data_IF_030474929604
#
_entry.id   IF_030474929604
#
_cell.length_a   1.000
_cell.length_b   1.000
_cell.length_c   1.000
_cell.angle_alpha   90.00
_cell.angle_beta   90.00
_cell.angle_gamma   90.00
#
_symmetry.space_group_name_H-M   'P 1'
#
loop_
_entity.id
_entity.type
_entity.pdbx_description
1 polymer ?
#
# COMPACT_ATOMS: atom_id res chain seq x y z
N UNK A 1 -10.88 -120.56 17.96
CA UNK A 1 -10.71 -121.13 16.99
C UNK A 1 -9.17 -121.59 16.41
N UNK A 2 -8.05 -122.46 17.16
CA UNK A 2 -8.11 -123.73 17.01
C UNK A 2 -7.61 -124.09 18.59
N UNK A 3 -8.40 -124.71 19.23
CA UNK A 3 -8.71 -126.19 19.40
C UNK A 3 -8.76 -126.78 20.29
N UNK A 4 -9.60 -127.22 20.99
CA UNK A 4 -9.67 -128.69 21.97
C UNK A 4 -8.92 -128.12 23.52
N UNK A 5 -9.24 -127.11 24.43
CA UNK A 5 -8.66 -127.03 25.72
C UNK A 5 -9.55 -127.92 27.11
N UNK A 6 -9.47 -128.91 27.70
CA UNK A 6 -9.77 -129.82 28.39
C UNK A 6 -8.78 -129.39 29.75
N UNK A 7 -8.52 -128.39 29.61
CA UNK A 7 -7.34 -128.06 30.88
C UNK A 7 -8.17 -128.50 32.04
N UNK A 8 -7.58 -129.55 32.71
CA UNK A 8 -7.18 -129.70 34.20
C UNK A 8 -6.99 -129.02 35.06
N UNK A 9 -7.73 -128.74 36.19
CA UNK A 9 -7.50 -127.04 37.06
C UNK A 9 -6.21 -127.27 37.12
N UNK A 10 -5.71 -127.75 36.89
CA UNK A 10 -3.57 -126.81 37.39
C UNK A 10 -3.33 -126.70 35.78
N UNK A 11 -3.64 -126.99 34.65
CA UNK A 11 -2.97 -126.39 33.65
C UNK A 11 -3.97 -124.85 33.53
N UNK A 12 -5.52 -124.84 33.78
CA UNK A 12 -5.95 -123.19 33.90
C UNK A 12 -5.46 -122.36 34.87
N UNK A 13 -4.69 -122.52 35.71
CA UNK A 13 -4.50 -121.87 37.00
C UNK A 13 -2.94 -121.66 36.70
N UNK A 14 -2.32 -122.12 35.32
CA UNK A 14 -1.16 -122.05 34.66
C UNK A 14 -0.97 -121.07 33.42
N UNK A 15 -2.04 -121.62 32.88
CA UNK A 15 -2.72 -120.43 31.95
C UNK A 15 -2.90 -119.01 32.61
N UNK A 16 -3.72 -118.78 33.39
CA UNK A 16 -4.02 -117.84 34.17
C UNK A 16 -2.83 -117.07 34.62
N UNK A 17 -2.02 -117.63 34.75
CA UNK A 17 -0.73 -117.07 35.63
C UNK A 17 0.40 -116.62 34.55
N UNK A 18 0.06 -117.12 33.37
CA UNK A 18 0.74 -116.77 32.71
C UNK A 18 0.21 -115.55 31.53
N UNK A 19 -0.89 -115.24 31.92
CA UNK A 19 -1.38 -114.20 31.58
C UNK A 19 -1.64 -112.99 32.34
N UNK A 20 -1.86 -112.93 33.55
CA UNK A 20 -1.19 -112.40 34.52
C UNK A 20 0.05 -111.75 34.28
N UNK A 21 1.07 -112.82 34.26
CA UNK A 21 2.25 -112.28 33.77
C UNK A 21 2.77 -111.54 32.90
N UNK A 22 1.83 -111.74 31.61
CA UNK A 22 1.86 -111.05 30.80
C UNK A 22 1.52 -109.29 30.39
N UNK A 23 0.37 -109.36 31.13
CA UNK A 23 -0.13 -108.32 31.55
C UNK A 23 0.10 -107.34 32.37
N UNK A 24 1.28 -108.07 33.40
CA UNK A 24 1.76 -107.55 34.46
C UNK A 24 3.24 -106.71 33.81
N UNK A 25 3.47 -107.66 32.95
CA UNK A 25 4.81 -107.14 32.02
C UNK A 25 4.37 -106.12 31.10
N UNK A 26 3.23 -105.99 30.67
CA UNK A 26 2.68 -104.82 29.34
C UNK A 26 2.20 -103.87 30.42
N UNK A 27 1.99 -103.84 31.33
CA UNK A 27 1.53 -102.88 32.59
C UNK A 27 3.17 -101.72 33.11
N UNK A 28 4.42 -103.06 33.05
CA UNK A 28 5.39 -102.80 33.51
C UNK A 28 5.87 -101.66 32.70
N UNK A 29 5.97 -102.14 31.15
CA UNK A 29 6.44 -101.76 30.08
C UNK A 29 5.56 -100.74 29.84
N UNK A 30 4.14 -100.35 29.45
CA UNK A 30 3.67 -99.37 29.63
C UNK A 30 3.86 -97.90 30.75
N UNK A 31 4.47 -98.30 32.00
CA UNK A 31 4.62 -97.70 32.72
C UNK A 31 6.08 -96.89 32.84
N UNK A 32 7.43 -97.92 31.93
CA UNK A 32 8.27 -97.31 31.49
C UNK A 32 8.16 -96.64 30.86
N UNK A 33 7.31 -96.74 29.58
CA UNK A 33 7.46 -95.83 28.17
C UNK A 33 6.73 -94.38 28.57
N UNK A 34 5.80 -94.55 29.65
CA UNK A 34 5.32 -93.22 29.99
C UNK A 34 6.42 -92.48 31.11
N UNK A 35 7.56 -93.05 31.69
CA UNK A 35 8.15 -92.60 32.57
C UNK A 35 9.32 -92.07 31.96
N UNK A 36 9.93 -92.57 30.65
CA UNK A 36 10.88 -92.24 29.53
C UNK A 36 10.29 -90.73 29.06
N UNK A 37 8.55 -90.78 28.35
CA UNK A 37 8.36 -89.70 28.03
C UNK A 37 8.24 -88.62 28.66
N UNK A 38 7.76 -88.62 30.22
CA UNK A 38 7.99 -88.07 31.29
C UNK A 38 8.82 -86.71 30.90
N UNK A 39 10.05 -86.83 30.81
CA UNK A 39 11.06 -86.29 30.36
C UNK A 39 11.01 -84.93 29.43
N UNK A 40 10.79 -85.48 28.25
CA UNK A 40 10.82 -85.19 27.11
C UNK A 40 9.02 -83.96 27.19
N UNK A 41 8.12 -84.51 28.18
CA UNK A 41 7.15 -83.79 28.26
C UNK A 41 7.32 -82.32 29.11
N UNK A 42 8.30 -82.97 30.06
CA UNK A 42 8.60 -81.77 30.68
C UNK A 42 9.52 -80.60 30.17
N UNK A 43 10.58 -80.67 29.63
CA UNK A 43 11.10 -80.19 28.83
C UNK A 43 10.30 -79.28 27.59
N UNK A 44 9.27 -79.59 26.51
CA UNK A 44 8.23 -79.31 26.36
C UNK A 44 7.42 -78.50 26.92
N UNK A 45 7.20 -78.35 27.44
CA UNK A 45 6.41 -77.77 28.92
C UNK A 45 7.28 -76.60 29.55
N UNK A 46 8.53 -76.76 29.34
CA UNK A 46 9.31 -75.53 29.99
C UNK A 46 10.00 -74.66 28.48
N UNK A 47 9.86 -75.51 27.22
CA UNK A 47 9.85 -74.41 25.82
C UNK A 47 8.71 -73.85 25.76
N UNK A 48 7.46 -73.97 25.93
CA UNK A 48 6.19 -73.67 26.16
C UNK A 48 6.06 -72.34 26.99
N UNK A 49 6.60 -72.54 28.37
CA UNK A 49 6.65 -71.08 29.44
C UNK A 49 7.64 -70.15 29.03
N UNK A 50 8.41 -70.91 28.38
CA UNK A 50 9.51 -69.62 27.54
C UNK A 50 9.33 -69.06 26.75
N UNK A 51 8.53 -69.60 25.66
CA UNK A 51 7.77 -68.88 24.91
C UNK A 51 6.66 -68.11 24.95
N UNK A 52 5.81 -68.60 25.75
CA UNK A 52 5.00 -68.12 26.73
C UNK A 52 5.37 -66.48 27.57
N UNK A 53 6.17 -66.50 28.38
CA UNK A 53 6.97 -65.64 28.96
C UNK A 53 7.48 -64.63 27.63
N UNK A 54 8.35 -64.86 26.09
CA UNK A 54 8.66 -63.95 25.59
C UNK A 54 7.82 -63.50 24.31
N UNK A 55 6.34 -63.94 24.61
CA UNK A 55 4.88 -63.42 23.69
C UNK A 55 4.37 -62.29 24.71
N UNK A 56 4.30 -62.61 26.56
CA UNK A 56 3.91 -61.73 27.19
C UNK A 56 4.71 -60.39 27.16
N UNK A 57 6.05 -60.51 27.08
CA UNK A 57 6.83 -59.43 27.06
C UNK A 57 7.08 -58.81 25.79
N UNK A 58 7.00 -59.23 24.23
CA UNK A 58 6.34 -58.65 23.27
C UNK A 58 5.29 -57.76 23.73
N UNK A 59 4.11 -58.73 23.65
CA UNK A 59 3.00 -57.70 24.09
C UNK A 59 3.18 -56.20 25.13
N UNK A 60 3.86 -56.35 25.87
CA UNK A 60 4.16 -55.30 27.24
C UNK A 60 5.15 -54.08 26.16
N UNK A 61 5.92 -54.52 25.39
CA UNK A 61 7.00 -53.92 24.51
C UNK A 61 5.90 -52.71 23.26
N UNK A 62 5.29 -53.94 22.83
CA UNK A 62 4.12 -53.50 21.71
C UNK A 62 3.18 -52.41 22.00
N UNK A 63 2.49 -52.45 23.62
CA UNK A 63 1.60 -51.57 24.32
C UNK A 63 2.98 -50.41 23.92
N UNK A 64 3.47 -50.09 24.67
CA UNK A 64 4.48 -49.79 25.03
C UNK A 64 4.95 -48.32 23.89
N UNK A 65 5.25 -49.12 22.59
CA UNK A 65 5.35 -48.22 21.17
C UNK A 65 3.98 -47.81 20.90
N UNK A 66 3.09 -48.39 21.26
CA UNK A 66 1.53 -47.90 20.69
C UNK A 66 1.36 -46.80 21.51
N UNK A 67 1.57 -46.47 22.76
CA UNK A 67 1.48 -45.36 23.49
C UNK A 67 2.18 -44.27 23.25
N UNK A 68 3.73 -44.79 22.53
CA UNK A 68 4.35 -43.46 22.05
C UNK A 68 4.36 -42.87 21.06
N UNK A 69 4.10 -43.99 20.26
CA UNK A 69 3.58 -43.08 18.73
C UNK A 69 2.11 -42.66 18.44
N UNK A 70 0.90 -43.18 19.86
CA UNK A 70 0.05 -42.16 19.74
C UNK A 70 0.56 -40.90 20.11
N UNK A 71 1.31 -40.50 21.25
CA UNK A 71 1.41 -39.73 21.71
C UNK A 71 2.87 -38.69 20.10
N UNK A 72 3.40 -39.17 20.14
CA UNK A 72 4.25 -38.79 18.70
C UNK A 72 3.39 -37.99 17.61
N UNK A 73 2.15 -38.75 17.30
CA UNK A 73 1.27 -38.26 16.61
C UNK A 73 0.24 -37.22 16.70
N UNK A 74 -0.21 -37.35 18.21
CA UNK A 74 -0.72 -36.22 18.76
C UNK A 74 0.16 -34.81 19.20
N UNK A 75 1.63 -34.87 19.19
CA UNK A 75 2.75 -33.64 18.83
C UNK A 75 2.95 -33.41 17.46
N UNK A 76 3.13 -34.25 16.68
CA UNK A 76 2.93 -33.87 15.41
C UNK A 76 1.66 -33.11 15.05
N UNK A 77 1.13 -33.34 15.16
CA UNK A 77 -0.29 -32.41 14.64
C UNK A 77 -0.55 -31.30 15.14
N UNK A 78 -0.49 -31.14 16.91
CA UNK A 78 -0.13 -29.88 17.40
C UNK A 78 1.40 -29.00 16.74
N UNK A 79 1.99 -29.51 16.34
CA UNK A 79 3.00 -28.62 16.05
C UNK A 79 2.81 -28.11 14.56
N UNK A 80 1.99 -28.83 13.46
CA UNK A 80 1.72 -29.02 12.26
C UNK A 80 1.13 -27.60 12.20
N UNK A 81 -0.68 -27.88 13.41
CA UNK A 81 -1.72 -26.68 13.49
C UNK A 81 -1.00 -25.40 14.17
N UNK A 82 0.08 -25.60 14.49
CA UNK A 82 0.43 -24.37 15.11
C UNK A 82 1.69 -23.46 14.13
N UNK A 83 2.00 -24.30 12.85
CA UNK A 83 3.19 -23.82 11.93
C UNK A 83 2.53 -23.45 11.26
N UNK A 84 0.93 -23.87 10.33
CA UNK A 84 0.20 -22.97 9.83
C UNK A 84 -0.46 -21.88 9.75
N UNK A 85 -0.57 -21.94 11.46
CA UNK A 85 -1.22 -20.77 11.81
C UNK A 85 -0.34 -19.72 11.93
N UNK A 86 0.93 -20.12 12.19
CA UNK A 86 2.53 -18.83 12.21
C UNK A 86 3.08 -19.08 10.45
N UNK A 87 2.35 -19.46 9.66
CA UNK A 87 2.94 -19.23 8.54
C UNK A 87 1.52 -17.88 7.53
N UNK A 88 0.24 -18.83 7.97
CA UNK A 88 -0.77 -17.75 8.05
C UNK A 88 -0.60 -16.57 8.71
N UNK A 89 -0.10 -15.98 10.03
CA UNK A 89 -0.07 -15.13 10.39
C UNK A 89 1.16 -13.75 9.54
N UNK A 90 2.06 -14.81 9.18
CA UNK A 90 3.32 -14.29 8.33
C UNK A 90 2.96 -13.71 6.86
N UNK A 91 1.95 -14.20 6.60
CA UNK A 91 1.18 -13.95 5.14
C UNK A 91 0.78 -12.91 5.42
N UNK A 92 -0.19 -12.79 6.48
CA UNK A 92 -1.05 -12.04 6.53
C UNK A 92 -0.54 -10.32 7.31
N UNK A 93 0.61 -10.96 8.00
CA UNK A 93 1.65 -9.19 8.31
C UNK A 93 2.13 -9.04 7.39
N UNK A 94 2.62 -9.41 6.15
CA UNK A 94 3.43 -9.05 5.43
C UNK A 94 2.42 -8.46 4.00
N UNK A 95 1.19 -9.05 3.88
CA UNK A 95 0.29 -8.21 2.98
C UNK A 95 -0.21 -6.86 3.76
N UNK A 96 -0.26 -6.87 4.99
CA UNK A 96 -1.03 -5.51 5.75
C UNK A 96 0.19 -4.13 5.89
N UNK A 97 1.39 -4.92 6.02
CA UNK A 97 2.93 -3.98 5.91
C UNK A 97 2.75 -3.48 4.28
N UNK A 98 2.22 -4.31 3.45
CA UNK A 98 2.32 -3.40 2.26
C UNK A 98 0.98 -2.59 2.05
N UNK A 99 0.23 -2.59 2.46
CA UNK A 99 -1.10 -2.30 2.45
C UNK A 99 -1.08 -0.53 3.14
N UNK A 100 -0.10 -0.89 4.22
CA UNK A 100 0.10 0.39 5.54
C UNK A 100 0.95 1.20 4.42
N UNK A 101 2.21 0.30 3.99
CA UNK A 101 3.38 1.04 2.97
C UNK A 101 2.52 2.26 1.73
N UNK A 102 1.54 1.98 0.44
CA UNK A 102 0.79 1.82 0.01
C UNK A 102 -0.17 3.27 0.66
N UNK A 103 -0.64 3.41 1.78
CA UNK A 103 -1.31 4.47 2.51
C UNK A 103 -0.71 5.39 2.86
N UNK A 104 1.16 5.16 3.47
CA UNK A 104 2.34 6.38 3.97
C UNK A 104 2.73 6.97 2.86
N UNK A 105 2.31 6.47 1.58
CA UNK A 105 3.39 7.14 0.41
C UNK A 105 2.26 7.86 -0.51
N UNK A 106 1.08 7.38 0.13
CA UNK A 106 -0.17 8.64 -0.11
C UNK A 106 -0.33 9.54 0.69
N UNK A 107 -0.17 9.64 2.25
CA UNK A 107 -0.17 10.22 3.05
C UNK A 107 1.12 11.71 2.84
N UNK A 108 2.35 11.04 2.53
CA UNK A 108 3.58 11.54 2.63
C UNK A 108 3.56 13.21 1.88
N UNK A 109 3.65 14.45 1.88
CA UNK A 109 4.53 15.16 1.33
C UNK A 109 5.46 15.80 1.49
N UNK A 110 5.70 15.26 -0.43
CA UNK A 110 7.16 15.74 -0.59
C UNK A 110 8.45 16.71 0.19
N UNK A 111 9.47 16.43 0.58
CA UNK A 111 10.17 17.80 1.21
C UNK A 111 10.34 18.70 0.07
N UNK A 112 10.70 18.29 -1.37
CA UNK A 112 10.53 19.28 -2.17
C UNK A 112 9.34 20.29 -2.26
N UNK A 113 8.61 19.88 -2.05
CA UNK A 113 6.89 20.91 -2.10
C UNK A 113 6.55 21.43 -0.83
N UNK A 114 7.22 20.64 0.51
CA UNK A 114 7.00 21.34 1.52
C UNK A 114 7.42 22.97 1.50
N UNK A 115 8.48 23.07 1.42
CA UNK A 115 9.22 24.75 1.30
C UNK A 115 7.83 25.46 0.38
N UNK A 116 7.50 25.11 -0.73
CA UNK A 116 6.97 25.75 -2.01
C UNK A 116 5.88 26.07 -1.34
N UNK A 117 5.22 25.10 -0.51
CA UNK A 117 3.31 25.33 -0.04
C UNK A 117 3.46 25.25 0.93
N UNK A 118 4.59 26.01 2.12
CA UNK A 118 4.31 26.58 3.31
C UNK A 118 4.99 27.86 3.28
N UNK A 119 6.01 28.35 2.73
CA UNK A 119 6.29 29.72 2.88
C UNK A 119 7.44 29.86 1.09
N UNK A 120 7.59 29.45 0.54
CA UNK A 120 8.06 29.92 -0.60
C UNK A 120 8.13 31.12 -1.38
N UNK A 121 8.76 31.37 -2.31
CA UNK A 121 8.79 32.55 -3.18
C UNK A 121 7.76 32.60 -4.34
N UNK A 122 6.79 33.27 -4.78
CA UNK A 122 6.45 32.80 -6.00
C UNK A 122 7.12 34.45 -6.99
N UNK A 123 8.36 34.06 -6.88
CA UNK A 123 9.34 34.71 -8.36
C UNK A 123 9.18 34.10 -9.36
N UNK A 124 9.47 34.50 -10.48
CA UNK A 124 9.39 33.77 -11.63
C UNK A 124 10.57 32.21 -11.74
N UNK A 125 11.67 32.27 -11.20
CA UNK A 125 12.76 31.09 -10.95
C UNK A 125 11.88 30.14 -9.98
N UNK A 126 11.34 30.59 -9.13
CA UNK A 126 10.53 29.15 -8.45
C UNK A 126 8.85 28.64 -9.38
N UNK A 127 8.51 29.48 -9.95
CA UNK A 127 7.35 29.10 -10.70
C UNK A 127 6.74 28.07 -11.05
N UNK A 128 8.18 27.15 -11.75
CA UNK A 128 8.09 25.98 -12.23
C UNK A 128 7.60 25.19 -11.04
N UNK A 129 8.55 25.25 -9.83
CA UNK A 129 8.43 24.05 -8.87
C UNK A 129 6.67 24.68 -8.07
N UNK A 130 6.44 25.66 -7.81
CA UNK A 130 5.32 26.29 -7.30
C UNK A 130 4.10 25.55 -7.95
N UNK A 131 4.34 25.80 -9.39
CA UNK A 131 3.01 25.13 -10.29
C UNK A 131 2.88 23.40 -9.71
N UNK A 132 4.06 22.58 -9.60
CA UNK A 132 4.33 21.32 -9.53
C UNK A 132 3.69 20.84 -7.98
N UNK A 133 4.03 22.33 -7.37
CA UNK A 133 4.02 21.43 -5.96
C UNK A 133 2.13 21.91 -5.91
N UNK A 134 1.31 22.85 -6.27
CA UNK A 134 -0.01 22.91 -6.36
C UNK A 134 -0.52 21.62 -7.18
N UNK A 135 0.04 21.48 -8.01
CA UNK A 135 -0.67 20.60 -9.23
C UNK A 135 -0.13 19.27 -7.95
N UNK A 136 0.48 18.57 -7.18
CA UNK A 136 1.07 17.48 -6.41
C UNK A 136 0.31 17.49 -5.11
N UNK A 137 -0.32 18.85 -4.81
CA UNK A 137 -1.31 18.49 -3.92
C UNK A 137 -2.93 18.82 -4.25
N UNK A 138 -2.90 19.05 -5.39
CA UNK A 138 -4.31 18.29 -5.89
C UNK A 138 -4.25 17.20 -6.14
N UNK A 139 -3.76 16.66 -6.55
CA UNK A 139 -3.50 15.35 -6.89
C UNK A 139 -3.48 14.64 -5.32
N UNK A 140 -3.00 15.04 -4.46
CA UNK A 140 -3.06 14.42 -2.94
C UNK A 140 -4.00 14.81 -2.42
N UNK A 141 -5.03 15.50 -2.26
CA UNK A 141 -5.90 16.01 -1.65
C UNK A 141 -7.52 14.84 -2.51
N UNK A 142 -7.01 14.56 -3.68
CA UNK A 142 -8.19 14.08 -5.02
C UNK A 142 -8.34 12.70 -4.52
N UNK A 143 -6.66 12.18 -4.20
CA UNK A 143 -6.13 10.22 -4.23
C UNK A 143 -6.69 9.93 -2.79
N UNK A 144 -7.03 10.86 -1.74
CA UNK A 144 -7.85 10.36 -0.87
C UNK A 144 -9.57 10.51 -0.14
N UNK A 145 -10.03 10.66 -1.55
CA UNK A 145 -11.42 11.09 -2.11
C UNK A 145 -11.84 9.53 -2.80
N UNK A 146 -12.67 9.26 -2.74
CA UNK A 146 -13.83 8.12 -3.04
C UNK A 146 -13.44 8.89 -4.61
N UNK A 147 -13.68 7.49 -5.63
CA UNK A 147 -12.95 6.19 -5.09
C UNK A 147 -11.59 5.82 -5.39
N UNK A 148 -10.50 6.59 -5.07
CA UNK A 148 -9.00 6.80 -5.28
C UNK A 148 -8.87 5.99 -3.98
N UNK A 149 -9.55 6.07 -2.84
CA UNK A 149 -9.42 5.89 -1.44
C UNK A 149 -10.38 4.90 -1.15
N UNK A 150 -10.55 3.67 -0.78
CA UNK A 150 -11.58 3.00 -0.41
C UNK A 150 -12.18 3.60 0.84
N UNK A 151 -13.53 3.93 0.68
CA UNK A 151 -14.38 4.02 2.40
C UNK A 151 -13.15 3.82 3.42
N UNK A 152 -13.27 2.41 3.72
CA UNK A 152 -12.83 1.66 5.06
C UNK A 152 -11.91 2.66 5.69
N UNK A 153 -11.03 3.48 4.77
CA UNK A 153 -10.11 3.86 5.37
C UNK A 153 -10.27 5.16 5.67
N UNK A 154 -11.26 5.89 4.93
CA UNK A 154 -12.09 7.28 5.30
C UNK A 154 -12.30 7.22 7.25
N UNK A 155 -12.41 6.50 7.70
CA UNK A 155 -12.82 6.33 9.33
C UNK A 155 -11.57 6.30 10.01
N UNK A 156 -10.06 6.49 9.61
CA UNK A 156 -9.38 6.09 10.23
C UNK A 156 -8.60 7.40 10.13
N UNK A 157 -8.25 7.48 11.96
CA UNK A 157 -7.51 8.84 12.58
C UNK A 157 -6.98 9.51 11.50
N UNK A 158 -5.86 8.56 11.15
CA UNK A 158 -4.82 9.33 10.61
C UNK A 158 -4.86 9.80 9.49
N UNK A 159 -5.72 9.39 8.69
CA UNK A 159 -6.70 9.76 7.44
C UNK A 159 -7.13 11.16 6.99
N UNK A 160 -7.79 10.94 8.00
CA UNK A 160 -8.56 12.15 8.74
C UNK A 160 -7.37 13.09 8.73
N UNK A 161 -6.66 13.31 9.77
CA UNK A 161 -5.68 14.39 10.14
C UNK A 161 -4.92 14.44 9.00
N UNK A 162 -4.66 13.63 8.34
CA UNK A 162 -3.59 13.97 6.92
C UNK A 162 -3.87 15.24 6.12
N UNK A 163 -5.78 14.71 5.90
CA UNK A 163 -6.80 15.41 4.92
C UNK A 163 -6.85 16.96 5.64
N UNK A 164 -6.90 16.89 6.78
CA UNK A 164 -6.85 18.18 7.33
C UNK A 164 -5.70 19.03 7.39
N UNK A 165 -4.40 18.33 7.53
CA UNK A 165 -3.06 19.31 7.20
C UNK A 165 -3.18 19.37 5.98
N UNK A 166 -3.76 18.95 4.67
CA UNK A 166 -3.34 19.15 3.43
C UNK A 166 -4.47 20.24 2.96
N UNK A 167 -5.47 20.15 3.86
CA UNK A 167 -6.84 21.41 3.64
C UNK A 167 -6.38 22.82 4.28
N UNK A 168 -5.86 22.42 5.55
CA UNK A 168 -4.76 23.70 5.80
C UNK A 168 -3.65 24.09 4.64
N UNK A 169 -2.45 23.18 4.63
CA UNK A 169 -1.68 23.74 2.98
C UNK A 169 -2.37 24.43 1.87
N UNK A 170 -3.56 23.57 1.68
CA UNK A 170 -3.92 24.37 0.65
C UNK A 170 -4.48 25.93 0.80
N UNK A 171 -5.38 26.02 1.85
CA UNK A 171 -5.84 27.36 2.21
C UNK A 171 -4.45 28.39 2.43
N UNK A 172 -3.62 27.81 2.86
CA UNK A 172 -2.66 28.49 3.05
C UNK A 172 -1.65 29.07 1.99
N UNK A 173 -1.46 28.24 1.27
CA UNK A 173 -1.00 28.11 -0.57
C UNK A 173 -1.90 29.32 -1.52
N UNK A 174 -2.95 28.90 -1.43
CA UNK A 174 -4.56 29.23 -1.91
C UNK A 174 -4.07 31.31 -1.23
N UNK A 175 -4.02 31.66 -0.31
CA UNK A 175 -4.29 32.79 0.20
C UNK A 175 -2.91 33.37 0.13
N UNK A 176 -1.71 32.87 -0.31
CA UNK A 176 -0.67 33.37 -0.07
C UNK A 176 -0.28 33.84 -1.88
N UNK A 177 -0.64 32.92 -2.80
CA UNK A 177 -0.79 32.59 -4.07
C UNK A 177 -1.22 34.14 -4.51
N UNK A 178 -2.83 33.98 -4.15
CA UNK A 178 -3.71 35.31 -4.70
C UNK A 178 -3.37 36.58 -3.86
N UNK A 179 -2.57 36.48 -2.60
CA UNK A 179 -2.36 37.82 -2.16
C UNK A 179 -0.92 38.24 -3.39
N UNK A 180 -0.01 37.34 -3.25
CA UNK A 180 1.47 37.55 -4.19
C UNK A 180 0.77 37.76 -5.81
N UNK A 181 -0.39 37.32 -6.48
CA UNK A 181 -0.41 37.81 -7.58
C UNK A 181 -2.07 39.26 -7.91
N UNK A 182 -2.55 39.54 -6.58
CA UNK A 182 -2.80 40.76 -6.63
C UNK A 182 -2.04 41.58 -6.30
N UNK A 183 -0.88 41.84 -5.70
CA UNK A 183 0.21 43.01 -5.45
C UNK A 183 1.11 43.24 -6.70
N UNK A 184 1.57 42.14 -6.93
CA UNK A 184 2.24 42.10 -8.39
C UNK A 184 1.86 42.38 -9.62
N UNK A 185 0.52 42.12 -10.08
CA UNK A 185 0.14 42.79 -10.95
C UNK A 185 -0.01 44.34 -10.49
N UNK A 186 -0.54 44.81 -9.95
CA UNK A 186 -1.20 45.99 -9.16
C UNK A 186 0.30 46.81 -9.12
N UNK A 187 1.47 46.22 -8.46
CA UNK A 187 2.90 47.00 -8.53
C UNK A 187 3.31 47.18 -9.85
N UNK A 188 3.16 45.89 -10.82
CA UNK A 188 3.20 46.11 -12.11
C UNK A 188 3.13 47.24 -12.78
N UNK A 189 1.36 47.41 -13.19
CA UNK A 189 1.40 48.13 -13.71
C UNK A 189 1.25 49.98 -12.81
N UNK A 190 1.45 50.11 -11.87
CA UNK A 190 1.47 51.50 -10.81
C UNK A 190 3.11 51.37 -11.73
N UNK A 191 3.46 50.54 -11.66
CA UNK A 191 5.43 51.04 -12.60
C UNK A 191 5.13 51.47 -13.76
N UNK A 192 4.71 50.83 -14.08
CA UNK A 192 4.01 50.96 -15.64
C UNK A 192 3.33 52.73 -15.89
N UNK A 193 3.08 52.96 -14.69
CA UNK A 193 1.97 54.20 -14.90
C UNK A 193 2.52 55.53 -14.47
N UNK A 194 3.58 55.44 -13.24
CA UNK A 194 4.47 56.04 -12.82
C UNK A 194 5.64 56.55 -13.96
N UNK A 195 5.84 55.86 -15.13
CA UNK A 195 6.91 56.27 -16.42
C UNK A 195 6.41 56.59 -17.24
N UNK A 196 6.54 57.95 -17.60
CA UNK A 196 6.34 58.99 -18.42
C UNK A 196 6.60 58.63 -19.94
N UNK A 197 7.93 58.02 -19.96
CA UNK A 197 8.01 57.23 -21.76
C UNK A 197 7.30 56.15 -21.79
N UNK A 198 6.29 55.39 -20.89
CA UNK A 198 5.48 54.92 -21.50
C UNK A 198 4.24 55.23 -21.98
N UNK A 199 4.04 56.35 -22.05
CA UNK A 199 2.76 57.03 -22.74
C UNK A 199 3.33 58.50 -23.73
N UNK A 200 2.18 58.30 -24.18
CA UNK A 200 2.08 59.55 -25.66
C UNK A 200 2.57 61.09 -24.86
N UNK A 201 3.48 61.89 -25.31
CA UNK A 201 4.17 63.13 -24.60
C UNK A 201 4.03 64.32 -25.79
N UNK A 202 3.93 65.33 -25.44
CA UNK A 202 3.79 66.74 -26.22
C UNK A 202 4.84 66.33 -28.04
N UNK A 203 4.46 66.01 -29.17
CA UNK A 203 5.45 66.20 -30.08
C UNK A 203 5.55 64.78 -30.15
N UNK A 204 5.57 63.82 -29.24
CA UNK A 204 5.52 61.95 -29.26
C UNK A 204 4.42 61.25 -29.54
N UNK A 205 3.25 60.80 -30.49
CA UNK A 205 2.53 60.09 -30.61
C UNK A 205 3.15 58.37 -30.28
N UNK A 206 3.45 57.69 -29.63
CA UNK A 206 3.49 56.42 -29.11
C UNK A 206 2.66 55.47 -29.17
N UNK A 207 2.76 54.43 -29.50
CA UNK A 207 1.56 52.86 -29.71
C UNK A 207 2.00 52.49 -28.13
N UNK A 208 1.18 52.17 -27.60
CA UNK A 208 1.12 51.35 -26.40
C UNK A 208 2.02 49.61 -26.10
N UNK A 209 2.72 49.70 -25.62
CA UNK A 209 3.65 48.21 -25.70
C UNK A 209 3.66 47.49 -24.65
N UNK A 210 2.57 47.07 -24.70
CA UNK A 210 2.64 45.34 -23.51
C UNK A 210 3.11 44.59 -23.32
N UNK A 211 4.28 44.42 -24.40
CA UNK A 211 5.41 43.01 -24.30
C UNK A 211 5.55 42.39 -22.95
N UNK A 212 6.18 43.20 -22.17
CA UNK A 212 6.64 42.51 -20.96
C UNK A 212 5.28 42.11 -19.74
N UNK A 213 4.15 42.89 -19.62
CA UNK A 213 2.84 42.34 -19.52
C UNK A 213 2.44 41.61 -19.66
N UNK A 214 2.82 41.26 -20.74
CA UNK A 214 1.69 39.78 -21.36
C UNK A 214 2.77 38.65 -21.28
N UNK A 215 3.90 38.93 -20.97
CA UNK A 215 4.77 38.00 -20.90
C UNK A 215 4.99 36.99 -19.39
N UNK A 216 4.71 38.58 -18.66
CA UNK A 216 4.64 38.14 -16.82
C UNK A 216 3.30 37.58 -17.32
N UNK A 217 2.19 37.76 -17.71
CA UNK A 217 1.02 37.35 -17.69
C UNK A 217 0.77 36.16 -17.99
N UNK A 218 1.99 35.36 -19.33
CA UNK A 218 1.84 34.42 -19.34
C UNK A 218 2.87 33.25 -18.45
N UNK A 219 3.38 33.81 -17.75
CA UNK A 219 4.46 32.97 -16.70
C UNK A 219 3.22 32.34 -16.28
N UNK A 220 2.67 33.59 -15.05
CA UNK A 220 1.62 33.28 -13.77
C UNK A 220 0.28 32.69 -14.26
N UNK A 221 -0.40 32.51 -15.51
CA UNK A 221 -1.08 31.76 -16.12
C UNK A 221 -1.11 30.32 -15.87
N UNK A 222 -0.66 29.69 -15.84
CA UNK A 222 -0.25 28.10 -15.65
C UNK A 222 -0.53 28.09 -13.72
N UNK A 223 0.10 29.27 -13.32
CA UNK A 223 -0.33 28.96 -11.75
C UNK A 223 -1.88 29.66 -11.47
N UNK A 224 -2.37 30.20 -12.18
CA UNK A 224 -4.00 30.55 -11.89
C UNK A 224 -4.58 29.43 -12.15
N UNK A 225 -4.33 28.63 -13.48
CA UNK A 225 -5.26 27.24 -13.80
C UNK A 225 -5.16 26.60 -12.46
N UNK A 226 -4.08 26.06 -11.99
CA UNK A 226 -3.83 25.30 -10.88
C UNK A 226 -4.77 25.92 -9.28
N UNK A 227 -4.79 26.82 -9.22
CA UNK A 227 -5.51 27.83 -8.47
C UNK A 227 -6.72 27.45 -8.55
N UNK A 228 -7.18 27.35 -9.65
CA UNK A 228 -8.81 27.63 -9.97
C UNK A 228 -9.03 25.75 -9.78
N UNK A 229 -8.44 24.89 -9.61
CA UNK A 229 -8.68 23.57 -9.34
C UNK A 229 -8.62 22.94 -7.59
N UNK A 230 -7.91 24.03 -6.77
CA UNK A 230 -7.68 23.78 -5.67
C UNK A 230 -8.73 24.85 -4.47
N UNK A 231 -9.09 26.13 -5.82
CA UNK A 231 -10.03 26.89 -4.95
C UNK A 231 -10.76 27.35 -5.68
N UNK A 232 -11.93 27.44 -6.15
CA UNK A 232 -12.70 28.67 -7.04
C UNK A 232 -13.13 29.39 -6.66
N UNK A 233 -12.86 29.69 -5.45
CA UNK A 233 -13.46 30.88 -5.00
C UNK A 233 -12.12 32.06 -5.14
N UNK A 234 -11.24 31.84 -5.30
CA UNK A 234 -10.29 32.73 -5.04
C UNK A 234 -9.76 33.52 -6.40
N UNK A 235 -10.57 33.15 -7.39
CA UNK A 235 -10.48 33.45 -8.52
C UNK A 235 -11.06 34.94 -9.17
N UNK A 236 -12.70 34.95 -8.21
CA UNK A 236 -13.36 36.08 -8.44
C UNK A 236 -12.57 37.94 -7.81
N UNK A 237 -12.10 37.11 -6.87
CA UNK A 237 -11.24 38.60 -6.47
C UNK A 237 -9.64 38.98 -6.95
N UNK A 238 -9.63 37.93 -7.90
CA UNK A 238 -7.90 38.34 -8.14
C UNK A 238 -8.20 38.88 -9.78
N UNK A 239 -9.49 38.10 -10.44
CA UNK A 239 -9.84 38.64 -12.04
C UNK A 239 -10.42 40.37 -11.74
N UNK A 240 -11.01 40.61 -10.17
CA UNK A 240 -11.15 42.06 -10.03
C UNK A 240 -9.97 43.43 -9.45
N UNK A 241 -9.12 42.56 -8.98
CA UNK A 241 -7.92 43.00 -8.75
C UNK A 241 -7.15 43.55 -9.92
N UNK A 242 -7.20 42.72 -10.98
CA UNK A 242 -6.52 42.58 -12.10
C UNK A 242 -7.02 43.05 -12.84
N UNK A 243 -8.05 43.05 -13.34
CA UNK A 243 -9.06 43.98 -14.40
C UNK A 243 -9.05 45.61 -13.79
N UNK A 244 -9.29 45.52 -12.37
CA UNK A 244 -9.47 46.79 -11.91
C UNK A 244 -7.56 48.11 -12.14
N UNK A 245 -7.04 47.34 -12.01
CA UNK A 245 -5.72 48.03 -12.60
C UNK A 245 -5.31 48.06 -13.58
N UNK A 246 -5.73 47.23 -14.44
CA UNK A 246 -5.40 47.05 -16.32
C UNK A 246 -6.02 48.06 -16.44
N UNK A 247 -7.48 48.16 -16.11
CA UNK A 247 -8.56 49.26 -16.80
C UNK A 247 -7.72 51.05 -16.23
N UNK A 248 -7.48 50.84 -15.48
CA UNK A 248 -6.51 52.33 -14.88
C UNK A 248 -5.35 52.40 -15.75
N UNK A 249 -4.45 51.62 -16.04
CA UNK A 249 -3.49 51.78 -17.00
C UNK A 249 -4.22 52.32 -18.68
N UNK A 250 -4.88 51.47 -18.80
CA UNK A 250 -5.61 51.66 -20.41
C UNK A 250 -6.42 52.43 -20.47
N UNK A 251 -6.95 53.66 -19.55
CA UNK A 251 -7.82 54.43 -19.33
C UNK A 251 -7.23 55.58 -19.63
N UNK A 252 -5.94 55.40 -19.05
CA UNK A 252 -4.68 56.78 -19.13
C UNK A 252 -4.34 56.74 -20.50
N UNK A 253 -3.76 55.30 -21.03
CA UNK A 253 -3.02 55.40 -22.34
C UNK A 253 -4.03 55.62 -22.89
N UNK A 254 -5.35 55.86 -23.53
CA UNK A 254 -6.37 55.97 -24.05
C UNK A 254 -6.31 57.53 -24.59
N UNK A 255 -6.69 57.90 -23.12
CA UNK A 255 -6.50 59.63 -22.63
C UNK A 255 -5.35 60.54 -23.36
N UNK A 256 -3.96 60.21 -22.83
CA UNK A 256 -3.15 60.95 -23.22
C UNK A 256 -2.85 60.61 -24.72
N UNK A 257 -3.05 59.79 -25.24
CA UNK A 257 -3.00 59.21 -26.58
C UNK A 257 -3.61 60.26 -27.74
N UNK A 258 -5.07 60.16 -27.31
CA UNK A 258 -6.10 61.16 -27.33
C UNK A 258 -6.03 62.20 -27.72
N UNK A 259 -4.96 63.12 -26.31
CA UNK A 259 -4.91 64.53 -26.17
C UNK A 259 -4.06 64.83 -27.13
N UNK A 260 -2.67 63.42 -27.06
CA UNK A 260 -1.96 63.91 -28.38
C UNK A 260 -2.24 64.43 -30.05
N UNK A 261 -3.12 63.29 -29.79
CA UNK A 261 -3.48 63.06 -31.70
C UNK A 261 -4.19 64.39 -31.62
N UNK A 262 -5.58 64.75 -30.79
CA UNK A 262 -6.07 66.36 -30.87
C UNK A 262 -5.23 67.51 -30.90
N UNK A 263 -3.77 67.47 -30.30
CA UNK A 263 -2.54 68.25 -30.43
C UNK A 263 -1.84 68.77 -31.69
N UNK A 264 -1.77 67.40 -31.77
CA UNK A 264 -1.49 67.30 -33.60
C UNK A 264 -2.03 67.88 -34.53
N UNK A 265 -2.85 67.61 -34.78
CA UNK A 265 -4.56 68.22 -35.45
C UNK A 265 -4.11 69.57 -35.05
N UNK A 266 -4.30 70.35 -34.20
CA UNK A 266 -4.28 71.14 -33.70
C UNK A 266 -3.40 72.52 -34.39
N UNK A 267 -2.24 72.06 -34.20
CA UNK A 267 -0.88 72.34 -35.34
C UNK A 267 -0.87 72.24 -36.57
N UNK A 268 -1.72 71.31 -36.76
CA UNK A 268 -1.42 71.50 -38.32
C UNK A 268 -2.37 72.32 -39.17
N UNK A 269 -3.36 72.93 -38.21
CA UNK A 269 -4.11 74.00 -38.69
C UNK A 269 -4.38 75.62 -38.15
N UNK A 270 -3.20 75.77 -37.96
CA UNK A 270 -2.58 77.05 -37.04
C UNK A 270 -2.41 77.74 -39.17
N UNK A 271 -3.34 78.63 -39.42
CA UNK A 271 -2.93 79.43 -40.79
C UNK A 271 -2.27 79.84 -40.81
N UNK A 272 -1.20 79.68 -42.02
CA UNK A 272 -0.01 79.87 -42.52
C UNK A 272 -0.23 81.61 -42.84
N UNK A 273 -0.57 82.77 -42.02
CA UNK A 273 -0.34 84.13 -42.27
C UNK A 273 1.08 84.78 -42.19
N UNK A 274 1.92 84.70 -43.06
CA UNK A 274 2.73 85.72 -43.03
C UNK A 274 3.04 86.27 -45.04
N UNK A 275 1.69 86.86 -45.36
CA UNK A 275 1.77 88.68 -45.77
C UNK A 275 2.42 89.15 -47.37
N UNK A 276 1.75 89.22 -47.55
CA UNK A 276 1.74 90.32 -49.23
C UNK A 276 2.98 91.28 -48.32
N UNK A 277 3.83 91.43 -48.66
CA UNK A 277 4.26 92.91 -50.01
C UNK A 277 5.12 92.95 -51.16
N UNK A 278 4.69 93.26 -52.02
CA UNK A 278 5.55 92.91 -53.87
C UNK A 278 6.64 94.18 -53.88
N UNK A 279 7.00 93.36 -55.02
CA UNK A 279 7.29 94.18 -56.11
C UNK A 279 7.35 94.32 -57.68
N UNK A 280 7.05 94.68 -58.46
CA UNK A 280 6.89 94.67 -59.36
C UNK A 280 7.73 95.27 -60.40
N UNK A 281 8.02 94.68 -61.33
CA UNK A 281 8.60 95.11 -63.02
C UNK A 281 10.51 95.45 -63.25
N UNK A 282 10.72 95.03 -64.12
CA UNK A 282 12.01 95.43 -65.29
C UNK A 282 12.75 94.41 -65.00
#
# INVERSE_FOLDING_TARGET
>A
MVHSYVMGIGEAEAFSERLKRELLALEAANVHAMLESETLVEEVLQGLEAATHCVDDMDKWLGTFNVKLRHIREDIESIETRNNKLEMQSVNNKALIQELDKLLERLCVPSEYATCLTGGKFDEARMTQNIEACEWLTGALRGLEVPNLDSTYRNMRAVKEKRAELEKLKATFVRRASGFLKNYFANLVDSMMSDKNYFSQRGQLKQPDHADLRYKCRIYAHLLLHLKSLDKNCLRPLRKAYCSSLNLLLRREAREFANELRASTKVSISPTTWLEDGRVLS
#
